data_IF_668004278625
#
_entry.id   IF_668004278625
#
_cell.length_a   1.000
_cell.length_b   1.000
_cell.length_c   1.000
_cell.angle_alpha   90.00
_cell.angle_beta   90.00
_cell.angle_gamma   90.00
#
_symmetry.space_group_name_H-M   'P 1'
#
loop_
_entity.id
_entity.type
_entity.pdbx_description
1 polymer ?
#
# COMPACT_ATOMS: atom_id res chain seq x y z
N UNK A 1 -6.48 34.32 16.35
CA UNK A 1 -6.01 33.30 16.06
C UNK A 1 -4.95 33.17 14.88
N UNK A 2 -3.80 33.16 14.67
CA UNK A 2 -2.74 33.09 13.63
C UNK A 2 -2.93 31.29 13.52
N UNK A 3 -3.97 31.27 12.37
CA UNK A 3 -3.45 29.54 11.91
C UNK A 3 -1.96 29.95 10.91
N UNK A 4 -1.12 29.05 11.69
CA UNK A 4 0.10 28.82 10.71
C UNK A 4 -0.59 28.57 9.40
N UNK A 5 0.16 29.46 8.48
CA UNK A 5 -0.52 29.21 6.92
C UNK A 5 0.84 28.97 6.54
N UNK A 6 0.71 27.36 5.32
CA UNK A 6 1.90 26.32 4.64
C UNK A 6 1.51 26.69 3.55
N UNK A 7 2.02 27.84 2.67
CA UNK A 7 1.70 28.29 1.73
C UNK A 7 2.12 27.43 0.33
N UNK A 8 3.33 26.43 0.97
CA UNK A 8 3.84 25.43 -0.36
C UNK A 8 3.30 24.30 -0.40
N UNK A 9 2.68 23.77 0.52
CA UNK A 9 1.31 22.68 1.23
C UNK A 9 0.36 22.97 0.37
N UNK A 10 -0.16 24.19 1.06
CA UNK A 10 -1.63 24.49 0.42
C UNK A 10 -1.59 24.56 -1.09
N UNK A 11 -0.50 25.35 -1.75
CA UNK A 11 -0.48 25.47 -3.26
C UNK A 11 -0.11 23.81 -3.73
N UNK A 12 0.51 23.14 -3.39
CA UNK A 12 0.81 21.66 -3.71
C UNK A 12 -0.51 21.06 -3.65
N UNK A 13 -1.27 21.08 -2.73
CA UNK A 13 -2.33 20.54 -2.35
C UNK A 13 -3.34 21.05 -3.49
N UNK A 14 -3.51 22.65 -3.51
CA UNK A 14 -4.83 22.91 -4.60
C UNK A 14 -4.26 22.99 -6.01
N UNK A 15 -2.77 22.25 -6.35
CA UNK A 15 -2.47 22.30 -7.70
C UNK A 15 -2.33 23.87 -8.46
N UNK A 16 -1.61 24.22 -7.62
CA UNK A 16 -0.97 25.82 -8.19
C UNK A 16 0.47 26.06 -8.14
N UNK A 17 0.77 25.36 -9.78
CA UNK A 17 2.20 25.15 -10.43
C UNK A 17 2.72 26.66 -10.09
N UNK A 18 2.10 27.16 -10.56
CA UNK A 18 3.17 28.70 -10.77
C UNK A 18 3.35 29.22 -9.39
N UNK A 19 2.72 28.73 -8.08
CA UNK A 19 2.75 29.33 -7.04
C UNK A 19 4.07 28.46 -6.49
N UNK A 20 4.07 27.30 -6.10
CA UNK A 20 4.93 26.35 -5.87
C UNK A 20 6.05 26.66 -6.85
N UNK A 21 6.06 26.66 -7.63
CA UNK A 21 7.58 26.94 -8.65
C UNK A 21 8.16 28.67 -8.14
N UNK A 22 7.06 29.45 -8.09
CA UNK A 22 7.47 30.60 -7.30
C UNK A 22 8.44 30.49 -5.92
N UNK A 23 7.61 30.03 -5.26
CA UNK A 23 7.72 29.80 -3.42
C UNK A 23 9.10 28.70 -3.41
N UNK A 24 9.49 28.00 -3.95
CA UNK A 24 10.45 27.10 -3.91
C UNK A 24 11.85 27.66 -4.72
N UNK A 25 11.54 28.95 -5.87
CA UNK A 25 12.55 29.60 -6.47
C UNK A 25 13.06 30.67 -5.15
N UNK A 26 11.97 31.22 -4.64
CA UNK A 26 12.79 31.85 -3.25
C UNK A 26 13.28 31.37 -2.54
N UNK A 27 12.69 30.31 -1.82
CA UNK A 27 13.10 29.16 -0.88
C UNK A 27 13.47 28.05 -0.73
N UNK A 28 14.34 27.45 -1.82
CA UNK A 28 14.53 25.43 -2.03
C UNK A 28 13.83 25.09 -0.75
N UNK A 29 14.37 25.48 0.43
CA UNK A 29 14.07 24.60 2.22
C UNK A 29 12.66 24.34 2.21
N UNK A 30 11.81 25.34 1.57
CA UNK A 30 10.51 24.94 1.70
C UNK A 30 9.84 23.68 0.87
N UNK A 31 10.59 23.10 -0.30
CA UNK A 31 10.37 21.77 -0.42
C UNK A 31 10.50 20.67 0.69
N UNK A 32 10.79 20.75 1.66
CA UNK A 32 11.33 19.62 3.10
C UNK A 32 10.61 20.37 4.09
N UNK A 33 9.87 21.29 3.92
CA UNK A 33 9.03 22.14 4.88
C UNK A 33 8.14 21.21 5.49
N UNK A 34 7.80 21.13 6.77
CA UNK A 34 6.33 20.46 7.25
C UNK A 34 5.37 21.16 7.53
N UNK A 35 4.42 20.88 7.47
CA UNK A 35 2.96 21.52 7.82
C UNK A 35 2.72 20.85 9.46
N UNK A 36 1.68 21.18 9.68
CA UNK A 36 0.90 20.87 11.00
C UNK A 36 1.00 19.40 11.45
N UNK A 37 0.42 18.39 10.06
CA UNK A 37 0.41 17.02 10.42
C UNK A 37 1.72 16.33 9.97
N UNK A 38 3.24 17.21 10.04
CA UNK A 38 3.88 16.32 9.62
C UNK A 38 4.60 16.62 7.83
N UNK A 39 3.54 17.17 7.06
CA UNK A 39 3.70 16.94 5.81
C UNK A 39 4.26 17.44 4.95
N UNK A 40 5.02 17.58 4.26
CA UNK A 40 5.56 17.91 2.72
C UNK A 40 4.82 18.13 1.75
N UNK A 41 5.25 19.75 1.15
CA UNK A 41 4.47 19.51 -0.42
C UNK A 41 4.47 18.19 -1.02
N UNK A 42 5.51 17.49 -1.26
CA UNK A 42 5.42 16.27 -1.87
C UNK A 42 4.67 15.22 -1.33
N UNK A 43 4.27 15.06 0.09
CA UNK A 43 2.89 14.62 0.30
C UNK A 43 1.72 14.97 -0.03
N UNK A 44 1.42 16.35 -0.10
CA UNK A 44 0.27 16.63 -0.83
C UNK A 44 0.17 16.21 -2.28
N UNK A 45 1.34 16.62 -3.21
CA UNK A 45 1.31 16.54 -4.63
C UNK A 45 1.06 15.01 -4.88
N UNK A 46 1.58 14.10 -3.69
CA UNK A 46 1.04 12.32 -4.39
C UNK A 46 0.07 12.31 -3.66
N UNK A 47 -0.69 12.68 -2.42
CA UNK A 47 -2.45 12.60 -2.18
C UNK A 47 -3.03 13.44 -3.50
N UNK A 48 -2.90 14.41 -3.80
CA UNK A 48 -3.75 14.46 -4.83
C UNK A 48 -3.70 14.78 -6.25
N UNK A 49 -2.39 13.38 -6.40
CA UNK A 49 -2.21 13.08 -8.02
C UNK A 49 -1.06 14.31 -8.81
N UNK A 50 -0.75 15.24 -8.31
CA UNK A 50 -0.63 16.21 -8.99
C UNK A 50 0.71 15.90 -9.63
N UNK A 51 0.67 15.38 -10.69
CA UNK A 51 2.42 14.78 -11.52
C UNK A 51 3.21 16.04 -11.54
N UNK A 52 2.49 17.59 -11.91
CA UNK A 52 3.22 18.63 -12.46
C UNK A 52 4.11 19.24 -11.22
N UNK A 53 3.51 19.07 -9.85
CA UNK A 53 3.51 19.82 -8.95
C UNK A 53 4.87 18.56 -8.20
N UNK A 54 4.94 17.29 -8.54
CA UNK A 54 6.05 16.39 -8.13
C UNK A 54 7.36 17.15 -8.64
N UNK A 55 7.29 17.33 -10.71
CA UNK A 55 8.26 17.97 -11.12
C UNK A 55 8.62 19.09 -10.80
N UNK A 56 8.07 19.82 -10.30
CA UNK A 56 8.65 21.36 -9.92
C UNK A 56 9.19 20.76 -8.41
N UNK A 57 9.28 20.42 -7.84
CA UNK A 57 9.37 19.66 -6.29
C UNK A 57 10.89 18.77 -5.94
N UNK A 58 10.48 17.96 -6.99
CA UNK A 58 11.82 17.05 -7.13
C UNK A 58 12.97 17.12 -7.67
N UNK A 59 13.77 18.35 -8.05
CA UNK A 59 14.88 19.06 -8.39
C UNK A 59 15.43 20.10 -6.81
N UNK A 60 14.27 20.24 -6.29
CA UNK A 60 14.96 20.90 -4.92
C UNK A 60 15.34 19.76 -3.76
N UNK A 61 14.94 18.19 -4.22
CA UNK A 61 15.08 17.22 -3.30
C UNK A 61 16.18 16.03 -3.38
N UNK A 62 17.30 16.97 -4.31
CA UNK A 62 18.66 15.37 -4.91
C UNK A 62 19.12 15.02 -3.73
N UNK A 63 19.30 15.31 -2.90
CA UNK A 63 20.45 14.97 -1.65
C UNK A 63 19.28 14.71 -0.49
N UNK A 64 17.89 15.06 -0.79
CA UNK A 64 17.03 14.07 0.59
C UNK A 64 16.78 13.11 0.20
N UNK A 65 16.76 12.21 1.59
CA UNK A 65 16.20 11.04 1.57
C UNK A 65 14.65 10.72 1.56
N UNK A 66 14.09 10.13 0.36
CA UNK A 66 12.67 10.82 0.23
C UNK A 66 11.86 9.96 1.57
N UNK A 67 12.55 8.51 1.96
CA UNK A 67 11.95 7.50 3.25
C UNK A 67 12.13 8.39 4.48
N UNK A 68 13.01 9.00 4.91
CA UNK A 68 13.30 10.29 5.75
C UNK A 68 12.02 11.25 6.35
N UNK A 69 11.48 11.18 5.12
CA UNK A 69 10.22 12.23 4.98
C UNK A 69 8.81 11.73 5.28
N UNK A 70 8.54 11.01 6.35
CA UNK A 70 7.53 10.79 7.25
C UNK A 70 6.71 11.98 7.65
N UNK A 71 5.74 11.53 7.86
CA UNK A 71 4.71 12.50 8.37
C UNK A 71 3.89 12.11 9.88
N UNK A 72 3.20 12.67 10.36
CA UNK A 72 3.03 12.21 11.87
C UNK A 72 2.54 10.78 11.84
N UNK A 73 1.85 10.51 10.96
CA UNK A 73 1.70 8.76 10.81
C UNK A 73 2.25 7.96 10.70
N UNK A 74 3.59 8.41 10.02
CA UNK A 74 4.87 7.71 9.74
C UNK A 74 4.52 7.17 8.55
N UNK A 75 3.85 7.91 7.41
CA UNK A 75 3.68 7.97 6.25
C UNK A 75 4.73 8.74 5.22
N UNK A 76 5.46 8.38 4.45
CA UNK A 76 6.39 8.45 3.56
C UNK A 76 5.44 9.23 2.15
N UNK A 77 5.55 9.73 1.22
CA UNK A 77 5.25 10.06 -0.04
C UNK A 77 4.57 8.57 -0.92
N UNK A 78 5.63 7.69 -0.61
CA UNK A 78 5.03 6.62 -1.22
C UNK A 78 4.01 5.89 -0.98
N UNK A 79 4.31 5.94 0.11
CA UNK A 79 2.85 5.10 1.35
C UNK A 79 0.96 5.87 0.60
N UNK A 80 1.53 7.46 0.54
CA UNK A 80 0.39 8.34 0.22
C UNK A 80 0.10 7.94 -1.42
N UNK A 81 0.88 7.77 -2.03
CA UNK A 81 1.01 7.36 -3.71
C UNK A 81 0.22 6.02 -4.11
N UNK A 82 0.68 5.08 -3.04
CA UNK A 82 0.14 3.53 -3.17
C UNK A 82 -1.51 3.83 -2.93
N UNK A 83 -1.51 4.31 -1.89
CA UNK A 83 -3.17 4.89 -1.56
C UNK A 83 -4.15 5.63 -2.12
N UNK A 84 -3.45 5.95 -3.33
CA UNK A 84 -4.22 6.79 -4.64
C UNK A 84 -3.99 6.26 -5.64
N UNK A 85 -2.87 4.97 -5.89
CA UNK A 85 -2.85 4.69 -7.06
C UNK A 85 -2.04 5.14 -8.57
N UNK A 86 -1.73 6.23 -8.54
CA UNK A 86 -0.76 6.83 -9.28
C UNK A 86 0.50 6.57 -9.53
N UNK A 87 0.72 5.47 -10.80
CA UNK A 87 2.02 4.82 -11.31
C UNK A 87 3.02 5.53 -12.20
N UNK A 88 2.57 6.14 -12.19
CA UNK A 88 3.35 8.01 -13.31
C UNK A 88 4.45 8.22 -12.35
N UNK A 89 3.76 9.30 -11.00
CA UNK A 89 4.86 9.59 -10.23
C UNK A 89 5.57 8.34 -9.11
N UNK A 90 5.24 7.20 -9.11
CA UNK A 90 6.18 6.26 -8.40
C UNK A 90 7.50 6.24 -9.64
N UNK A 91 7.30 6.25 -10.88
CA UNK A 91 8.34 5.75 -11.26
C UNK A 91 9.36 6.65 -11.58
N UNK A 92 8.70 8.45 -11.05
CA UNK A 92 9.55 9.74 -10.91
C UNK A 92 10.01 9.84 -9.67
N UNK A 93 9.42 8.89 -8.23
CA UNK A 93 9.99 8.83 -7.21
C UNK A 93 10.89 7.75 -6.60
N UNK A 94 11.05 6.57 -7.58
CA UNK A 94 11.75 5.18 -7.68
C UNK A 94 12.50 5.70 -8.32
N UNK A 95 13.23 6.60 -9.33
CA UNK A 95 14.16 7.52 -10.01
C UNK A 95 15.42 8.03 -9.46
N UNK A 96 14.43 8.98 -8.06
CA UNK A 96 15.22 9.67 -7.16
C UNK A 96 16.78 8.97 -6.36
N UNK A 97 17.51 9.90 -6.33
CA UNK A 97 18.90 9.75 -5.58
C UNK A 97 18.87 10.32 -3.99
N UNK A 98 19.15 9.38 -2.94
CA UNK A 98 19.13 8.15 -2.94
C UNK A 98 17.34 7.13 -3.25
N UNK A 99 17.79 6.09 -3.88
CA UNK A 99 16.50 5.53 -4.34
C UNK A 99 15.60 4.96 -2.98
N UNK A 100 14.60 5.30 -2.77
CA UNK A 100 14.05 5.18 -2.04
C UNK A 100 13.31 3.16 -2.40
N UNK A 101 13.15 3.16 -1.00
CA UNK A 101 12.75 1.66 -0.08
C UNK A 101 11.43 0.84 -0.49
N UNK A 102 11.22 0.57 -1.07
CA UNK A 102 10.01 0.21 -1.65
C UNK A 102 9.23 -0.55 -0.77
N UNK A 103 10.01 -1.35 -0.15
CA UNK A 103 9.33 -2.30 1.08
C UNK A 103 9.13 -1.45 2.60
N UNK A 104 10.06 -0.06 2.65
CA UNK A 104 9.37 0.88 3.92
C UNK A 104 8.77 0.40 4.25
N UNK A 105 8.15 0.31 5.84
CA UNK A 105 6.54 0.18 6.47
C UNK A 105 6.76 1.54 7.00
N UNK A 106 5.15 1.71 7.36
CA UNK A 106 5.10 2.87 8.12
C UNK A 106 4.96 2.34 9.40
N UNK A 107 5.19 2.66 10.64
CA UNK A 107 4.67 2.75 12.54
C UNK A 107 4.28 1.68 12.45
N UNK A 108 2.76 1.13 11.80
CA UNK A 108 2.18 -0.18 12.02
C UNK A 108 2.80 -1.19 11.20
N UNK A 109 3.60 -1.10 10.38
CA UNK A 109 4.44 -2.19 9.43
C UNK A 109 3.79 -2.39 8.44
N UNK A 110 2.92 -1.46 7.70
CA UNK A 110 2.37 -1.87 6.36
C UNK A 110 3.10 -0.91 5.29
N UNK A 111 3.53 -2.13 4.01
CA UNK A 111 3.96 -1.05 3.12
C UNK A 111 3.20 -0.87 1.90
N UNK A 112 4.12 0.19 0.96
CA UNK A 112 2.89 0.56 -0.49
C UNK A 112 2.34 -0.60 -0.59
N UNK A 113 2.88 -1.90 -0.90
CA UNK A 113 2.47 -3.15 -1.51
C UNK A 113 0.72 -3.28 -0.94
N UNK A 114 0.66 -3.44 0.64
CA UNK A 114 -0.59 -4.10 1.49
C UNK A 114 -1.29 -2.41 0.95
N UNK A 115 -0.84 -1.28 0.93
CA UNK A 115 -1.63 0.19 0.77
C UNK A 115 -2.54 -0.13 -1.12
N UNK A 116 -1.94 -0.57 -1.95
CA UNK A 116 -2.39 -0.80 -3.03
C UNK A 116 -3.07 -1.82 -3.55
N UNK A 117 -2.91 -3.17 -2.49
CA UNK A 117 -3.92 -4.35 -2.50
C UNK A 117 -4.87 -3.90 -1.84
N UNK A 118 -4.87 -3.23 -0.90
CA UNK A 118 -6.47 -3.01 -0.32
C UNK A 118 -7.08 -1.75 -1.04
N UNK A 119 -6.47 -1.10 -2.04
CA UNK A 119 -7.49 -0.50 -2.92
C UNK A 119 -7.73 -1.00 -4.36
N UNK A 120 -7.03 -2.20 -4.62
CA UNK A 120 -7.48 -2.57 -5.41
C UNK A 120 -6.91 -1.67 -6.73
N UNK A 121 -5.55 -1.46 -6.83
CA UNK A 121 -4.78 -0.54 -7.51
C UNK A 121 -3.82 -2.10 -8.59
N UNK A 122 -4.41 -2.63 -8.92
CA UNK A 122 -3.56 -3.42 -9.84
C UNK A 122 -2.61 -3.04 -11.01
N UNK A 123 -2.91 -2.44 -11.39
CA UNK A 123 -1.72 -2.09 -12.26
C UNK A 123 -0.47 -1.48 -11.46
N UNK A 124 -0.67 -0.86 -10.49
CA UNK A 124 0.11 -0.43 -9.18
C UNK A 124 0.92 -1.45 -8.66
N UNK A 125 -0.11 -2.23 -7.89
CA UNK A 125 0.42 -3.64 -7.32
C UNK A 125 1.48 -4.36 -8.38
N UNK A 126 0.95 -4.68 -9.93
CA UNK A 126 1.81 -5.50 -10.78
C UNK A 126 3.59 -4.34 -11.12
N UNK A 127 3.07 -3.07 -10.99
CA UNK A 127 4.32 -2.45 -11.00
C UNK A 127 5.44 -2.69 -9.69
N UNK A 128 4.57 -2.53 -8.94
CA UNK A 128 5.30 -2.97 -7.21
C UNK A 128 6.20 -4.24 -7.49
N UNK A 129 4.88 -5.16 -7.80
CA UNK A 129 6.16 -6.26 -7.61
C UNK A 129 7.11 -6.78 -8.87
N UNK A 130 6.17 -6.27 -10.33
CA UNK A 130 7.46 -6.78 -11.27
C UNK A 130 8.43 -6.19 -11.58
N UNK A 131 8.41 -4.56 -11.58
CA UNK A 131 9.47 -3.36 -11.85
C UNK A 131 10.32 -3.33 -10.35
N UNK A 132 9.80 -3.21 -9.24
CA UNK A 132 10.40 -2.80 -8.31
C UNK A 132 10.85 -3.55 -7.28
N UNK A 133 10.15 -5.03 -7.14
CA UNK A 133 10.57 -6.17 -6.90
C UNK A 133 10.07 -6.09 -5.55
N UNK A 134 9.24 -5.26 -4.78
CA UNK A 134 8.66 -5.46 -3.92
C UNK A 134 8.47 -6.82 -2.90
N UNK A 135 8.20 -6.83 -2.04
CA UNK A 135 8.01 -8.28 -0.99
C UNK A 135 6.84 -8.44 -0.37
N UNK A 136 5.92 -9.65 -1.60
CA UNK A 136 5.24 -10.00 -0.98
C UNK A 136 5.04 -10.45 0.03
N UNK A 137 5.91 -10.61 1.14
CA UNK A 137 6.15 -11.38 2.52
C UNK A 137 6.13 -10.41 3.85
N UNK A 138 6.16 -9.23 3.66
CA UNK A 138 6.46 -8.04 4.48
C UNK A 138 5.04 -8.64 5.62
N UNK A 139 5.19 -8.52 6.80
CA UNK A 139 4.04 -8.30 7.96
C UNK A 139 3.67 -7.54 8.79
N UNK A 140 2.59 -6.31 8.59
CA UNK A 140 2.30 -5.55 9.37
C UNK A 140 1.97 -5.81 10.66
N UNK A 141 1.83 -4.91 11.44
CA UNK A 141 1.73 -5.08 13.32
C UNK A 141 0.95 -5.88 13.72
N UNK A 142 -0.55 -6.53 12.36
CA UNK A 142 -1.03 -7.59 12.97
C UNK A 142 -0.50 -8.95 12.48
N UNK A 143 0.38 -8.61 12.02
CA UNK A 143 0.99 -10.38 11.15
C UNK A 143 0.57 -10.51 9.66
N UNK A 144 -0.45 -9.56 9.49
CA UNK A 144 -1.17 -9.93 8.56
C UNK A 144 0.21 -9.22 6.60
N UNK A 145 -0.14 -10.10 5.54
CA UNK A 145 0.77 -9.85 4.57
C UNK A 145 -0.12 -9.03 3.69
N UNK A 146 0.49 -8.98 2.23
CA UNK A 146 -0.13 -8.56 0.89
C UNK A 146 -1.59 -9.33 0.45
N UNK A 147 -1.20 -10.58 1.06
CA UNK A 147 -1.92 -11.88 0.54
C UNK A 147 -3.39 -12.20 1.46
N UNK A 148 -3.06 -11.64 2.50
CA UNK A 148 -4.11 -11.52 4.04
C UNK A 148 -4.82 -10.38 2.93
N UNK A 149 -4.58 -9.15 3.33
CA UNK A 149 -5.19 -8.16 2.41
C UNK A 149 -6.03 -8.40 0.57
N UNK A 150 -5.27 -9.13 -0.11
CA UNK A 150 -5.94 -9.34 -1.43
C UNK A 150 -7.28 -10.32 -1.61
N UNK A 151 -7.34 -11.56 -0.45
CA UNK A 151 -7.79 -12.59 0.10
C UNK A 151 -8.80 -11.51 0.43
N UNK A 152 -9.02 -10.78 1.59
CA UNK A 152 -10.01 -9.95 2.30
C UNK A 152 -10.96 -9.06 1.31
N UNK A 153 -10.18 -8.28 0.40
CA UNK A 153 -11.16 -7.85 -0.19
C UNK A 153 -11.57 -8.50 -1.61
N UNK A 154 -11.59 -9.71 -2.05
CA UNK A 154 -12.18 -10.34 -3.05
C UNK A 154 -11.00 -10.14 -4.23
N UNK A 155 -9.70 -10.00 -4.06
CA UNK A 155 -9.42 -9.44 -5.63
C UNK A 155 -8.45 -11.03 -5.92
N UNK A 156 -8.94 -11.70 -6.63
CA UNK A 156 -8.40 -13.11 -7.07
C UNK A 156 -7.50 -13.20 -7.95
N UNK A 157 -7.16 -11.82 -8.97
CA UNK A 157 -6.04 -11.07 -9.63
C UNK A 157 -4.93 -10.99 -8.79
N UNK A 158 -5.19 -9.88 -7.77
CA UNK A 158 -3.96 -9.38 -7.22
C UNK A 158 -3.44 -10.87 -6.16
N UNK A 159 -4.01 -11.94 -5.89
CA UNK A 159 -3.95 -12.95 -5.44
C UNK A 159 -3.12 -14.04 -5.97
N UNK A 160 -2.85 -13.86 -7.27
CA UNK A 160 -1.94 -14.54 -8.63
C UNK A 160 -0.82 -13.67 -8.42
N UNK A 161 -0.97 -12.46 -8.65
CA UNK A 161 -0.01 -11.64 -8.71
C UNK A 161 0.98 -12.13 -7.39
N UNK A 162 0.42 -11.84 -6.58
CA UNK A 162 1.40 -12.34 -5.19
C UNK A 162 2.17 -13.77 -4.83
N UNK A 163 0.83 -14.48 -5.03
CA UNK A 163 1.86 -15.85 -5.37
C UNK A 163 2.83 -15.57 -6.63
N UNK A 164 2.47 -15.37 -7.37
CA UNK A 164 4.02 -15.44 -8.89
C UNK A 164 5.11 -14.60 -8.15
N UNK A 165 5.18 -13.73 -7.16
CA UNK A 165 5.69 -12.87 -6.54
C UNK A 165 6.28 -13.52 -5.22
N UNK A 166 6.18 -15.18 -5.13
CA UNK A 166 6.35 -15.98 -3.81
C UNK A 166 5.97 -15.40 -2.26
N UNK A 167 4.87 -14.86 -2.72
CA UNK A 167 3.85 -14.98 -1.31
C UNK A 167 3.54 -16.45 -0.55
N UNK A 168 3.54 -16.44 0.42
CA UNK A 168 3.16 -17.62 1.35
C UNK A 168 1.57 -17.86 1.46
N UNK A 169 1.23 -18.29 0.89
CA UNK A 169 -0.17 -19.18 0.52
C UNK A 169 -0.77 -19.12 2.63
N UNK A 170 0.25 -19.80 3.10
CA UNK A 170 -0.10 -20.61 4.62
C UNK A 170 0.28 -19.43 5.71
N UNK A 171 0.75 -18.42 4.98
CA UNK A 171 1.27 -16.86 6.37
C UNK A 171 -0.13 -17.26 7.37
N UNK A 172 0.13 -17.46 8.29
CA UNK A 172 -0.66 -16.95 9.65
C UNK A 172 -0.48 -15.71 10.33
N UNK A 173 -1.47 -14.75 10.48
CA UNK A 173 -1.37 -13.58 11.25
C UNK A 173 -1.27 -13.73 12.82
N UNK A 174 -1.52 -12.88 13.86
CA UNK A 174 -1.28 -12.88 15.34
C UNK A 174 -2.46 -13.81 15.64
N UNK A 175 -3.90 -13.75 15.07
CA UNK A 175 -4.86 -14.82 15.73
C UNK A 175 -4.47 -16.28 15.34
N UNK A 176 -3.72 -16.66 14.24
CA UNK A 176 -3.27 -17.57 13.39
C UNK A 176 -4.02 -17.78 12.01
N UNK A 177 -4.93 -16.81 11.79
CA UNK A 177 -5.70 -16.77 10.38
C UNK A 177 -4.59 -16.70 9.53
N UNK A 178 -5.24 -17.35 8.49
CA UNK A 178 -4.78 -17.41 6.92
C UNK A 178 -5.15 -16.34 5.85
N UNK A 179 -4.72 -16.31 4.73
CA UNK A 179 -5.14 -15.49 3.84
C UNK A 179 -6.50 -16.03 3.34
N UNK A 180 -6.76 -17.99 2.99
CA UNK A 180 -8.18 -18.29 3.12
C UNK A 180 -8.82 -18.14 4.11
N UNK A 181 -8.57 -17.76 5.59
CA UNK A 181 -9.93 -17.49 6.58
C UNK A 181 -10.27 -16.36 6.28
N UNK A 182 -9.46 -15.52 5.79
CA UNK A 182 -9.96 -13.90 5.08
C UNK A 182 -11.40 -14.04 4.16
N UNK A 183 -10.70 -14.93 2.99
CA UNK A 183 -11.21 -14.45 2.19
C UNK A 183 -12.91 -15.39 2.32
N UNK A 184 -12.84 -16.64 3.38
CA UNK A 184 -14.04 -17.07 3.63
C UNK A 184 -14.96 -16.24 4.32
N UNK A 185 -13.84 -15.54 5.35
CA UNK A 185 -14.81 -14.84 6.29
C UNK A 185 -15.89 -13.35 5.65
N UNK A 186 -15.05 -12.97 4.74
CA UNK A 186 -15.90 -12.14 4.31
C UNK A 186 -16.33 -12.40 2.74
N UNK A 187 -16.52 -13.69 2.64
CA UNK A 187 -17.71 -13.99 1.69
C UNK A 187 -17.32 -14.43 0.42
N UNK A 188 -15.98 -14.37 0.18
CA UNK A 188 -14.83 -14.16 -1.45
C UNK A 188 -14.76 -15.61 -1.66
N UNK A 189 -16.07 -16.75 -2.07
CA UNK A 189 -15.90 -17.57 -1.98
C UNK A 189 -15.06 -18.27 -3.31
N UNK A 190 -15.18 -17.69 -4.87
CA UNK A 190 -14.07 -17.62 -5.49
C UNK A 190 -12.70 -17.80 -5.43
N UNK A 191 -12.36 -16.32 -4.30
CA UNK A 191 -11.07 -16.38 -4.07
C UNK A 191 -10.63 -17.05 -3.13
N UNK A 192 -11.45 -18.01 -2.39
CA UNK A 192 -11.03 -19.08 -1.57
C UNK A 192 -10.92 -20.22 -2.24
N UNK A 193 -11.54 -20.94 -2.72
CA UNK A 193 -11.65 -21.53 -3.47
C UNK A 193 -10.32 -21.84 -5.06
N UNK A 194 -9.99 -20.41 -5.80
CA UNK A 194 -8.40 -19.90 -6.20
C UNK A 194 -7.66 -20.25 -5.16
N UNK A 195 -7.77 -19.84 -3.89
CA UNK A 195 -6.31 -19.74 -2.87
C UNK A 195 -6.45 -21.56 -2.74
N UNK A 196 -7.14 -22.48 -2.35
CA UNK A 196 -6.93 -23.65 -2.55
C UNK A 196 -6.32 -24.71 -3.85
N UNK A 197 -6.84 -23.62 -4.81
CA UNK A 197 -6.54 -24.51 -5.79
C UNK A 197 -4.65 -23.92 -6.44
N UNK A 198 -4.13 -23.09 -5.77
CA UNK A 198 -3.03 -22.29 -5.66
C UNK A 198 -2.22 -23.30 -4.31
N UNK A 199 -2.65 -24.05 -3.54
CA UNK A 199 -1.84 -24.96 -2.69
C UNK A 199 -1.69 -24.20 -1.25
N UNK A 200 -3.33 -23.64 -0.92
CA UNK A 200 -3.75 -23.02 0.63
C UNK A 200 -4.25 -24.36 1.07
N UNK A 201 -3.38 -24.68 2.17
CA UNK A 201 -4.32 -25.53 3.46
C UNK A 201 -5.69 -24.92 3.41
N UNK A 202 -6.60 -25.92 2.73
CA UNK A 202 -7.80 -26.12 3.60
C UNK A 202 -8.34 -26.31 4.79
N UNK A 203 -7.27 -26.72 5.59
CA UNK A 203 -7.95 -27.46 6.88
C UNK A 203 -6.95 -26.73 7.80
N UNK A 204 -6.26 -25.45 7.20
CA UNK A 204 -6.00 -24.75 8.88
C UNK A 204 -6.45 -24.66 9.62
N UNK A 205 -5.66 -24.38 10.81
CA UNK A 205 -6.59 -23.84 12.12
C UNK A 205 -6.00 -22.73 12.63
N UNK A 206 -6.63 -21.52 13.22
CA UNK A 206 -7.02 -20.19 13.91
C UNK A 206 -5.96 -20.94 15.26
N UNK A 207 -5.58 -19.91 15.80
CA UNK A 207 -5.19 -20.04 16.99
C UNK A 207 -6.36 -20.64 17.96
N UNK A 208 -7.59 -20.24 17.77
CA UNK A 208 -9.09 -20.81 18.40
C UNK A 208 -9.27 -22.38 17.53
N UNK A 209 -8.60 -23.00 17.11
CA UNK A 209 -9.33 -24.47 16.18
C UNK A 209 -10.12 -24.39 15.09
N UNK A 210 -10.38 -22.73 14.61
CA UNK A 210 -11.42 -22.86 13.60
C UNK A 210 -11.20 -22.83 12.28
N UNK A 211 -11.78 -23.70 11.68
CA UNK A 211 -10.75 -23.87 9.96
C UNK A 211 -11.51 -23.22 9.39
N UNK A 212 -10.92 -22.61 7.88
CA UNK A 212 -11.41 -21.79 7.04
C UNK A 212 -13.20 -21.94 6.87
N UNK A 213 -13.41 -23.34 6.55
CA UNK A 213 -14.96 -23.08 6.84
C UNK A 213 -15.96 -22.85 7.64
N UNK A 214 -15.34 -22.95 9.00
CA UNK A 214 -15.82 -22.67 10.28
C UNK A 214 -16.33 -21.16 10.20
N UNK A 215 -15.53 -20.26 9.67
CA UNK A 215 -16.23 -18.56 10.00
C UNK A 215 -16.71 -18.01 8.48
N UNK A 216 -17.05 -18.86 7.84
CA UNK A 216 -18.27 -18.49 6.75
C UNK A 216 -19.26 -18.65 6.62
N UNK A 217 -20.14 -17.83 6.05
CA UNK A 217 -21.54 -17.99 6.12
C UNK A 217 -21.77 -19.58 5.51
N UNK A 218 -23.39 -20.09 5.64
CA UNK A 218 -23.61 -21.28 5.04
C UNK A 218 -23.43 -21.67 3.64
N UNK A 219 -23.95 -20.55 2.99
CA UNK A 219 -23.91 -20.39 1.16
C UNK A 219 -22.53 -20.03 0.94
N UNK A 220 -21.36 -19.50 1.47
CA UNK A 220 -19.85 -19.94 1.21
C UNK A 220 -19.29 -20.62 1.42
N UNK A 221 -19.78 -21.66 2.48
CA UNK A 221 -19.22 -22.97 2.79
C UNK A 221 -19.40 -23.93 1.90
N UNK A 222 -21.19 -24.07 1.61
CA UNK A 222 -21.10 -25.32 0.86
C UNK A 222 -20.94 -24.39 -0.67
N UNK A 223 -21.12 -23.37 -1.18
CA UNK A 223 -20.07 -23.18 -2.88
C UNK A 223 -18.58 -23.59 -2.63
N UNK A 224 -17.83 -23.59 -1.09
CA UNK A 224 -16.22 -23.70 -1.66
C UNK A 224 -16.09 -25.17 -1.18
N UNK A 225 -16.90 -25.92 -0.73
CA UNK A 225 -17.10 -26.86 -0.26
C UNK A 225 -17.06 -28.56 -1.41
N UNK A 226 -18.51 -28.04 -2.38
CA UNK A 226 -18.80 -28.17 -3.69
C UNK A 226 -17.68 -28.05 -4.90
N UNK A 227 -16.38 -27.54 -4.88
CA UNK A 227 -15.23 -26.98 -5.44
C UNK A 227 -14.43 -27.46 -5.33
N UNK A 228 -14.28 -28.03 -4.37
CA UNK A 228 -12.85 -28.14 -3.71
C UNK A 228 -12.81 -29.83 -3.17
N UNK A 229 -14.04 -30.56 -3.50
CA UNK A 229 -13.97 -31.58 -2.77
C UNK A 229 -12.62 -32.90 -3.80
#
# INVERSE_FOLDING_TARGET
MNSQSFPVQEAARDNKPLIVQGLLAENGKLAVSKDSDGRTPLHWACAMGHEKIVDLILPYMKNVDLDDLVDDGGWTPIHILCGVGNDAVLDKLMAHEPQPDINLATSTGVTGLHIAVSKNHYELVKKLLESYKASARVRDSRGQTPLHRAAAVGSGVEVKLLVEAKANLNATEKDGWTPLHHAMAEGHGDVAVLLVELGADKDAETGSGEKPVDVASEGVRRYFEERTS
#
